data_IF_104694754636
#
_entry.id   IF_104694754636
#
_cell.length_a   1.000
_cell.length_b   1.000
_cell.length_c   1.000
_cell.angle_alpha   90.00
_cell.angle_beta   90.00
_cell.angle_gamma   90.00
#
_symmetry.space_group_name_H-M   'P 1'
#
loop_
_entity.id
_entity.type
_entity.pdbx_description
1 polymer ?
#
# COMPACT_ATOMS: atom_id res chain seq x y z
N UNK A 1 -6.18 26.66 -19.21
CA UNK A 1 -6.82 26.18 -18.52
C UNK A 1 -7.22 25.15 -19.05
N UNK A 2 -6.13 24.26 -18.29
CA UNK A 2 -5.36 23.48 -18.74
C UNK A 2 -4.92 22.15 -18.60
N UNK A 3 -5.12 21.30 -19.52
CA UNK A 3 -5.59 19.62 -19.81
C UNK A 3 -5.85 19.08 -18.44
N UNK A 4 -4.39 19.15 -17.45
CA UNK A 4 -4.64 18.72 -16.03
C UNK A 4 -5.63 18.42 -15.21
N UNK A 5 -6.50 19.60 -15.20
CA UNK A 5 -7.55 19.95 -14.62
C UNK A 5 -9.02 18.79 -15.20
N UNK A 6 -8.58 18.38 -16.66
CA UNK A 6 -9.79 17.87 -17.34
C UNK A 6 -9.60 16.30 -16.24
N UNK A 7 -8.15 15.63 -15.88
CA UNK A 7 -7.77 14.10 -15.94
C UNK A 7 -8.80 14.15 -14.24
N UNK A 8 -8.56 15.30 -13.73
CA UNK A 8 -8.74 15.92 -12.07
C UNK A 8 -10.31 15.42 -11.91
N UNK A 9 -11.35 16.25 -13.02
CA UNK A 9 -12.37 16.55 -12.85
C UNK A 9 -13.01 15.38 -13.52
N UNK A 10 -12.53 14.44 -14.71
CA UNK A 10 -12.85 13.00 -15.02
C UNK A 10 -12.94 11.89 -13.84
N UNK A 11 -12.03 12.15 -12.87
CA UNK A 11 -11.20 11.35 -11.80
C UNK A 11 -12.50 11.46 -10.80
N UNK A 12 -12.84 13.23 -10.37
CA UNK A 12 -13.87 13.31 -9.52
C UNK A 12 -15.30 12.90 -10.02
N UNK A 13 -15.58 12.95 -11.26
CA UNK A 13 -17.11 12.37 -12.03
C UNK A 13 -17.17 10.84 -11.62
N UNK A 14 -16.18 10.13 -12.12
CA UNK A 14 -16.30 8.82 -12.11
C UNK A 14 -16.57 8.27 -10.69
N UNK A 15 -16.27 8.97 -9.22
CA UNK A 15 -16.16 8.41 -8.03
C UNK A 15 -17.75 9.33 -7.29
N UNK A 16 -17.92 10.34 -8.13
CA UNK A 16 -19.63 10.75 -7.78
C UNK A 16 -20.51 10.05 -8.31
N UNK A 17 -20.00 9.66 -9.69
CA UNK A 17 -21.17 8.52 -10.72
C UNK A 17 -21.10 7.75 -9.59
N UNK A 18 -20.38 6.77 -9.38
CA UNK A 18 -20.17 5.54 -8.98
C UNK A 18 -20.53 5.46 -8.00
N UNK A 19 -20.42 6.49 -6.85
CA UNK A 19 -21.01 6.07 -5.29
C UNK A 19 -22.21 6.14 -5.40
N UNK A 20 -22.78 7.30 -6.52
CA UNK A 20 -24.55 7.47 -6.40
C UNK A 20 -25.03 6.53 -7.36
N UNK A 21 -24.35 5.55 -7.99
CA UNK A 21 -25.12 4.84 -9.08
C UNK A 21 -25.17 3.44 -8.34
N UNK A 22 -23.88 3.21 -7.73
CA UNK A 22 -23.52 1.78 -7.20
C UNK A 22 -25.26 1.66 -5.54
N UNK A 23 -25.24 2.86 -5.27
CA UNK A 23 -26.71 2.72 -4.36
C UNK A 23 -27.79 2.90 -4.56
N UNK A 24 -28.31 3.41 -5.77
CA UNK A 24 -29.32 3.49 -6.93
C UNK A 24 -29.76 2.24 -7.37
N UNK A 25 -28.71 1.21 -8.17
CA UNK A 25 -28.72 0.47 -8.82
C UNK A 25 -28.65 -0.99 -7.88
N UNK A 26 -28.70 -0.80 -6.90
CA UNK A 26 -28.61 -2.38 -6.09
C UNK A 26 -29.78 -3.32 -5.61
N UNK A 27 -28.99 -4.47 -6.61
CA UNK A 27 -30.50 -5.59 -6.69
C UNK A 27 -30.80 -5.78 -8.09
N UNK A 28 -30.30 -4.46 -8.87
CA UNK A 28 -30.73 -4.22 -10.52
C UNK A 28 -29.58 -4.75 -11.84
N UNK A 29 -29.64 -6.00 -12.03
CA UNK A 29 -28.24 -6.42 -12.82
C UNK A 29 -27.87 -5.60 -14.34
N UNK A 30 -29.07 -5.34 -14.74
CA UNK A 30 -29.27 -4.41 -16.40
C UNK A 30 -28.66 -2.72 -15.71
N UNK A 31 -29.16 -2.28 -14.59
CA UNK A 31 -28.54 -0.70 -14.09
C UNK A 31 -27.46 -1.04 -13.88
N UNK A 32 -26.93 -1.84 -13.04
CA UNK A 32 -25.30 -2.53 -12.13
C UNK A 32 -24.79 -2.24 -14.15
N UNK A 33 -25.19 -3.14 -14.85
CA UNK A 33 -24.09 -3.38 -16.26
C UNK A 33 -24.11 -1.92 -16.69
N UNK A 34 -25.09 -1.20 -16.44
CA UNK A 34 -25.02 0.08 -17.15
C UNK A 34 -23.82 1.16 -16.47
N UNK A 35 -24.18 0.82 -15.23
CA UNK A 35 -23.26 1.61 -14.43
C UNK A 35 -21.36 1.15 -14.63
N UNK A 36 -21.33 -0.07 -14.95
CA UNK A 36 -20.34 -0.73 -15.43
C UNK A 36 -19.66 -0.22 -16.23
N UNK A 37 -20.73 -0.10 -17.37
CA UNK A 37 -20.03 0.13 -18.85
C UNK A 37 -19.79 2.02 -18.48
N UNK A 38 -20.68 2.60 -18.09
CA UNK A 38 -20.34 4.17 -17.78
C UNK A 38 -19.10 4.33 -17.09
N UNK A 39 -18.81 4.06 -15.74
CA UNK A 39 -18.05 4.00 -15.46
C UNK A 39 -16.39 3.51 -16.28
N UNK A 40 -16.38 2.33 -17.19
CA UNK A 40 -15.26 2.13 -18.04
C UNK A 40 -15.41 3.23 -19.34
N UNK A 41 -16.34 4.05 -19.80
CA UNK A 41 -16.59 5.04 -20.89
C UNK A 41 -15.84 6.61 -20.18
N UNK A 42 -16.47 6.77 -18.58
CA UNK A 42 -16.01 8.01 -18.41
C UNK A 42 -13.87 7.58 -18.14
N UNK A 43 -13.92 6.14 -17.55
CA UNK A 43 -12.10 5.90 -17.40
C UNK A 43 -11.50 6.19 -18.55
N UNK A 44 -11.86 5.32 -20.02
CA UNK A 44 -11.53 5.49 -21.43
C UNK A 44 -10.69 7.15 -21.92
N UNK A 45 -11.82 8.00 -21.32
CA UNK A 45 -11.57 9.34 -21.38
C UNK A 45 -10.69 9.77 -20.00
N UNK A 46 -10.67 9.33 -19.24
CA UNK A 46 -9.54 9.61 -18.14
C UNK A 46 -8.14 9.56 -18.41
N UNK A 47 -8.05 7.78 -19.22
CA UNK A 47 -6.71 6.94 -19.57
C UNK A 47 -6.05 7.85 -20.85
N UNK A 48 -6.95 8.24 -22.04
CA UNK A 48 -6.25 8.96 -22.79
C UNK A 48 -6.04 10.43 -22.22
N UNK A 49 -6.38 10.80 -21.04
CA UNK A 49 -6.02 12.44 -20.85
C UNK A 49 -4.77 12.44 -20.20
N UNK A 50 -4.38 11.26 -19.47
CA UNK A 50 -3.52 10.75 -18.61
C UNK A 50 -2.36 10.54 -19.80
N UNK A 51 -2.43 9.94 -20.35
CA UNK A 51 -1.49 9.40 -21.46
C UNK A 51 -0.91 10.69 -22.41
N UNK A 52 -1.76 11.34 -22.60
CA UNK A 52 -0.99 12.40 -23.30
C UNK A 52 -0.62 13.68 -22.19
N UNK A 53 -0.54 13.68 -21.53
CA UNK A 53 0.20 14.13 -20.24
C UNK A 53 1.59 13.27 -19.72
N UNK A 54 1.02 11.89 -19.96
CA UNK A 54 2.47 11.58 -19.13
C UNK A 54 2.49 9.96 -20.09
N UNK A 55 2.98 10.22 -21.21
CA UNK A 55 3.27 9.25 -22.14
C UNK A 55 3.80 7.51 -22.07
N UNK A 56 4.77 7.72 -20.68
CA UNK A 56 5.67 6.68 -20.07
C UNK A 56 4.44 5.55 -19.72
N UNK A 57 3.10 6.15 -19.21
CA UNK A 57 1.95 4.86 -18.80
C UNK A 57 2.16 4.59 -19.86
N UNK A 58 2.18 4.65 -21.43
CA UNK A 58 1.99 3.54 -23.07
C UNK A 58 2.37 2.25 -22.58
N UNK A 59 3.01 2.66 -21.57
CA UNK A 59 4.19 1.32 -21.59
C UNK A 59 3.72 -0.19 -20.56
N UNK A 60 2.48 0.70 -20.14
CA UNK A 60 1.69 -0.44 -18.89
C UNK A 60 0.65 -0.85 -19.09
N UNK A 61 0.14 -2.17 -19.21
CA UNK A 61 -0.84 -2.81 -18.81
C UNK A 61 -1.83 -2.02 -17.94
N UNK A 62 -3.17 -1.49 -17.91
CA UNK A 62 -3.99 -1.17 -17.23
C UNK A 62 -4.65 -2.04 -16.35
N UNK A 63 -4.80 -3.19 -16.40
CA UNK A 63 -4.90 -4.30 -16.22
C UNK A 63 -6.19 -5.07 -15.74
N UNK A 64 -7.55 -4.76 -16.56
CA UNK A 64 -8.47 -4.68 -17.30
C UNK A 64 -8.22 -6.32 -17.79
N UNK A 65 -8.83 -7.16 -17.20
CA UNK A 65 -9.09 -8.75 -18.05
C UNK A 65 -9.65 -8.38 -19.32
N UNK A 66 -9.85 -9.11 -20.15
CA UNK A 66 -10.49 -9.30 -21.67
C UNK A 66 -12.15 -9.65 -21.54
N UNK A 67 -12.10 -10.96 -21.05
CA UNK A 67 -13.09 -11.50 -20.75
C UNK A 67 -14.35 -10.49 -19.55
N UNK A 68 -13.75 -9.55 -19.00
CA UNK A 68 -14.60 -8.90 -17.75
C UNK A 68 -15.71 -8.37 -18.19
N UNK A 69 -16.10 -8.13 -19.18
CA UNK A 69 -17.44 -7.48 -20.20
C UNK A 69 -18.08 -8.62 -20.03
N UNK A 70 -17.76 -9.21 -20.50
CA UNK A 70 -18.84 -10.44 -21.02
C UNK A 70 -19.97 -10.52 -20.44
N UNK A 71 -20.26 -10.34 -19.20
CA UNK A 71 -21.41 -10.70 -18.43
C UNK A 71 -22.47 -9.39 -18.53
N UNK A 72 -21.79 -8.64 -19.08
CA UNK A 72 -22.88 -6.94 -18.92
C UNK A 72 -23.90 -7.24 -19.74
N UNK A 73 -25.41 -7.16 -18.75
CA UNK A 73 -26.81 -6.87 -19.61
C UNK A 73 -27.20 -5.54 -20.09
N UNK A 74 -26.92 -5.56 -21.46
CA UNK A 74 -26.51 -4.42 -22.27
C UNK A 74 -27.64 -4.38 -23.70
N UNK A 75 -29.42 -4.58 -23.58
CA UNK A 75 -30.47 -4.67 -24.06
C UNK A 75 -30.30 -4.04 -25.47
N UNK A 76 -29.94 -2.71 -25.51
CA UNK A 76 -29.68 -1.72 -26.72
C UNK A 76 -28.59 -1.59 -26.98
N UNK A 77 -29.07 -1.44 -28.61
CA UNK A 77 -27.66 -1.32 -29.65
C UNK A 77 -26.82 -0.77 -29.01
N UNK A 78 -27.44 0.69 -28.61
CA UNK A 78 -26.20 2.20 -28.47
C UNK A 78 -25.30 1.70 -27.13
N UNK A 79 -25.94 0.59 -26.25
CA UNK A 79 -24.97 0.07 -25.34
C UNK A 79 -23.98 -1.22 -25.59
N UNK A 80 -24.48 -1.76 -26.88
CA UNK A 80 -23.26 -2.60 -26.96
C UNK A 80 -22.09 -1.96 -27.73
N UNK A 81 -22.56 -1.00 -29.12
CA UNK A 81 -21.75 0.10 -29.60
C UNK A 81 -21.11 0.77 -29.00
N UNK A 82 -20.91 0.88 -27.38
CA UNK A 82 -20.25 1.79 -26.52
C UNK A 82 -19.40 0.81 -25.74
N UNK A 83 -20.13 -0.53 -25.69
CA UNK A 83 -18.71 -1.87 -25.09
C UNK A 83 -17.77 -2.08 -26.23
N UNK A 84 -18.23 -2.07 -27.33
CA UNK A 84 -17.40 -2.33 -28.62
C UNK A 84 -16.07 -1.38 -28.71
N UNK A 85 -16.50 0.27 -28.44
CA UNK A 85 -15.09 1.22 -28.46
C UNK A 85 -14.72 0.65 -27.22
N UNK A 86 -15.10 0.24 -26.03
CA UNK A 86 -14.48 0.21 -24.77
C UNK A 86 -13.11 -0.70 -24.96
N UNK A 87 -14.03 -1.87 -25.61
CA UNK A 87 -12.93 -2.91 -25.97
C UNK A 87 -11.85 -3.33 -26.65
N UNK A 88 -12.44 -2.51 -27.64
CA UNK A 88 -11.26 -2.10 -29.11
C UNK A 88 -10.00 -1.18 -27.90
N UNK A 89 -10.20 -0.22 -27.14
CA UNK A 89 -9.49 0.88 -26.57
C UNK A 89 -8.79 0.06 -26.29
N UNK A 90 -8.71 -0.76 -25.08
CA UNK A 90 -8.59 -1.56 -24.26
C UNK A 90 -7.65 -2.49 -24.80
N UNK A 91 -7.92 -3.57 -25.79
CA UNK A 91 -7.42 -4.42 -26.95
C UNK A 91 -5.91 -3.29 -27.48
N UNK A 92 -6.39 -2.66 -27.79
CA UNK A 92 -5.03 -1.51 -28.15
C UNK A 92 -4.45 -0.89 -27.59
N UNK A 93 -4.97 -0.27 -26.04
CA UNK A 93 -3.97 -0.27 -25.11
C UNK A 93 -2.95 -1.42 -24.19
N UNK A 94 -3.66 -3.07 -24.55
CA UNK A 94 -2.76 -3.76 -24.15
C UNK A 94 -1.88 -3.95 -24.79
N UNK A 95 -2.17 -4.03 -26.32
CA UNK A 95 -1.23 -4.50 -27.38
C UNK A 95 0.20 -3.42 -27.87
N UNK A 96 -0.28 -2.30 -27.12
CA UNK A 96 0.71 -0.94 -26.77
C UNK A 96 1.71 -0.95 -25.46
N UNK A 97 1.23 -1.88 -24.34
CA UNK A 97 2.24 -2.22 -23.35
C UNK A 97 3.51 -3.14 -23.82
N UNK A 98 4.23 -2.76 -23.38
CA UNK A 98 5.35 -3.44 -23.41
C UNK A 98 5.01 -4.54 -22.65
N UNK A 99 5.67 -6.03 -23.54
CA UNK A 99 5.77 -7.31 -22.64
C UNK A 99 6.83 -7.40 -21.60
N UNK A 100 5.92 -7.89 -21.05
CA UNK A 100 6.95 -8.36 -19.26
C UNK A 100 7.55 -7.12 -18.31
N UNK A 101 6.60 -6.10 -18.67
CA UNK A 101 6.72 -4.67 -17.57
C UNK A 101 5.39 -5.52 -16.37
N UNK A 102 6.11 -5.13 -15.48
CA UNK A 102 5.06 -5.42 -14.20
C UNK A 102 4.33 -4.30 -13.92
N UNK A 103 3.08 -5.00 -13.26
CA UNK A 103 1.79 -4.30 -13.39
C UNK A 103 2.23 -2.92 -12.31
N UNK A 104 1.80 -1.60 -12.30
CA UNK A 104 1.73 -0.63 -11.92
C UNK A 104 1.35 -0.96 -10.61
N UNK A 105 0.38 -1.68 -10.25
CA UNK A 105 -0.30 -1.89 -9.06
C UNK A 105 0.24 -2.88 -7.92
N UNK A 106 1.42 -3.50 -8.29
CA UNK A 106 2.46 -4.52 -7.72
C UNK A 106 3.44 -4.27 -6.85
N UNK A 107 4.66 -4.09 -8.34
CA UNK A 107 5.62 -3.99 -8.24
C UNK A 107 6.00 -2.58 -8.13
N UNK A 108 7.21 -2.07 -7.20
CA UNK A 108 7.87 -0.72 -7.01
C UNK A 108 9.25 -0.11 -6.95
N UNK A 109 10.13 -1.66 -6.70
CA UNK A 109 11.40 -2.13 -6.84
C UNK A 109 12.26 -2.59 -7.96
N UNK A 110 11.26 -2.75 -9.07
CA UNK A 110 11.99 -3.56 -10.40
C UNK A 110 12.70 -2.36 -11.07
N UNK A 111 13.34 -3.06 -11.95
CA UNK A 111 14.12 -2.04 -13.26
C UNK A 111 13.21 -1.86 -14.00
N UNK A 112 12.01 -2.47 -14.00
CA UNK A 112 10.99 -2.30 -15.57
C UNK A 112 10.02 -1.52 -14.93
N UNK A 113 9.55 -1.29 -13.35
CA UNK A 113 8.65 -0.57 -12.53
C UNK A 113 8.31 0.90 -13.10
N UNK A 114 7.24 1.60 -13.17
CA UNK A 114 6.41 2.54 -13.51
C UNK A 114 7.48 3.64 -12.33
N UNK A 115 7.32 3.57 -11.29
CA UNK A 115 8.43 4.24 -10.36
C UNK A 115 9.66 4.58 -10.47
N UNK A 116 9.98 3.66 -11.25
CA UNK A 116 11.59 3.67 -10.70
C UNK A 116 12.36 4.49 -12.30
N UNK A 117 11.62 3.91 -13.25
CA UNK A 117 11.78 4.27 -14.83
C UNK A 117 11.21 5.76 -15.04
N UNK A 118 10.56 6.17 -14.03
CA UNK A 118 10.07 7.80 -13.91
C UNK A 118 10.88 8.39 -13.56
N UNK A 119 11.71 8.11 -12.31
CA UNK A 119 12.90 8.63 -11.58
C UNK A 119 13.89 8.84 -12.34
N UNK A 120 14.13 7.70 -12.98
CA UNK A 120 15.09 7.82 -14.11
C UNK A 120 15.00 8.71 -15.85
N UNK A 121 13.98 8.91 -15.68
CA UNK A 121 13.66 10.09 -16.68
C UNK A 121 13.32 11.28 -16.22
N UNK A 122 13.72 11.38 -14.86
CA UNK A 122 13.45 12.63 -13.90
C UNK A 122 14.19 13.76 -13.06
N UNK A 123 14.72 14.29 -14.23
CA UNK A 123 16.33 15.54 -13.45
C UNK A 123 15.44 16.05 -12.08
N UNK A 124 14.70 16.46 -11.89
CA UNK A 124 13.71 16.78 -10.50
C UNK A 124 13.74 15.67 -9.44
N UNK A 125 13.36 14.84 -9.59
CA UNK A 125 13.68 13.21 -8.98
C UNK A 125 15.02 13.30 -8.15
N UNK A 126 16.02 13.24 -9.13
CA UNK A 126 17.29 12.74 -9.35
C UNK A 126 17.88 13.95 -7.85
N UNK A 127 17.37 14.97 -8.43
CA UNK A 127 17.79 16.27 -7.18
C UNK A 127 17.13 16.18 -6.12
N UNK A 128 16.02 15.58 -6.36
CA UNK A 128 15.54 15.27 -4.38
C UNK A 128 16.07 14.43 -3.96
N UNK A 129 16.29 13.42 -4.47
CA UNK A 129 17.34 12.18 -4.22
C UNK A 129 18.49 12.41 -3.73
N UNK A 130 19.12 13.70 -4.03
CA UNK A 130 20.28 14.36 -3.77
C UNK A 130 20.17 15.37 -3.08
N UNK A 131 19.29 15.88 -2.46
CA UNK A 131 19.05 16.48 -1.44
C UNK A 131 18.50 16.07 -0.16
N UNK A 132 18.31 15.05 -0.42
CA UNK A 132 17.75 14.00 1.01
C UNK A 132 18.99 13.40 1.70
N UNK A 133 19.85 12.72 0.31
CA UNK A 133 21.63 11.90 0.70
C UNK A 133 22.38 13.06 1.37
N UNK A 134 22.17 14.39 0.74
CA UNK A 134 22.95 15.52 1.43
C UNK A 134 22.67 15.76 2.79
N UNK A 135 21.17 16.11 3.46
CA UNK A 135 20.86 16.27 4.27
C UNK A 135 21.18 14.96 5.62
N UNK A 136 20.81 13.89 4.75
CA UNK A 136 21.24 12.65 5.59
C UNK A 136 22.24 12.35 6.07
N UNK A 137 23.37 13.26 5.07
CA UNK A 137 25.37 12.78 5.31
C UNK A 137 25.61 13.73 6.87
N UNK A 138 24.82 15.11 6.46
CA UNK A 138 25.22 16.38 7.65
C UNK A 138 24.85 15.82 8.70
N UNK A 139 23.17 15.10 8.75
CA UNK A 139 22.99 14.17 10.19
C UNK A 139 23.40 13.09 10.41
N UNK A 140 24.05 12.21 9.46
CA UNK A 140 24.96 11.43 9.87
C UNK A 140 26.25 11.66 10.62
N UNK A 141 26.99 12.69 9.79
CA UNK A 141 28.08 13.51 10.11
C UNK A 141 28.19 14.44 11.88
N UNK A 142 27.09 14.85 11.88
CA UNK A 142 26.63 15.33 13.35
C UNK A 142 26.54 14.25 14.24
N UNK A 143 25.84 13.15 14.05
CA UNK A 143 25.11 12.11 15.08
C UNK A 143 26.55 11.81 15.53
N UNK A 144 27.62 11.35 14.58
CA UNK A 144 29.34 10.51 14.55
C UNK A 144 29.96 11.57 15.62
N UNK A 145 29.95 12.83 15.66
CA UNK A 145 30.41 14.01 16.56
C UNK A 145 29.80 14.26 17.75
N UNK A 146 28.35 13.54 17.70
CA UNK A 146 28.02 13.88 19.16
C UNK A 146 28.53 12.55 19.71
N UNK A 147 27.99 11.11 18.98
CA UNK A 147 28.81 10.00 19.81
C UNK A 147 30.24 9.81 20.39
N UNK A 148 31.21 10.32 19.73
CA UNK A 148 32.87 10.83 19.89
C UNK A 148 32.62 11.80 21.37
N UNK A 149 31.82 12.65 21.45
CA UNK A 149 31.78 13.83 22.50
C UNK A 149 31.32 12.47 23.68
N UNK A 150 30.09 11.86 23.57
CA UNK A 150 29.46 11.02 24.41
C UNK A 150 30.37 10.08 25.14
N UNK A 151 31.17 9.20 24.05
CA UNK A 151 32.19 8.42 24.08
C UNK A 151 33.23 8.84 25.31
N UNK A 152 33.81 10.38 24.58
CA UNK A 152 34.69 10.93 25.88
C UNK A 152 34.05 11.14 27.32
N UNK A 153 33.10 11.76 27.55
CA UNK A 153 32.56 11.88 28.64
C UNK A 153 32.33 10.51 29.49
N UNK A 154 31.73 9.10 28.87
CA UNK A 154 31.66 8.05 29.43
C UNK A 154 33.00 8.02 29.71
N UNK A 155 34.43 7.95 29.24
CA UNK A 155 35.79 7.53 29.29
C UNK A 155 35.84 8.05 31.12
N UNK A 156 36.01 9.39 30.54
CA UNK A 156 36.61 10.73 31.60
C UNK A 156 35.38 10.33 33.15
N UNK A 157 34.64 10.06 33.03
CA UNK A 157 33.25 9.58 34.49
C UNK A 157 33.91 8.01 34.72
N UNK A 158 34.39 7.09 33.65
CA UNK A 158 34.85 5.90 34.53
C UNK A 158 35.90 6.06 34.58
N UNK A 159 36.90 6.97 34.23
CA UNK A 159 38.26 7.28 34.88
C UNK A 159 38.22 7.60 36.23
N UNK A 160 37.28 8.60 36.36
CA UNK A 160 37.24 9.22 37.97
C UNK A 160 36.52 8.32 38.86
N UNK A 161 36.20 7.71 38.38
CA UNK A 161 34.81 6.98 39.37
C UNK A 161 36.24 5.48 39.99
N UNK A 162 36.72 4.87 38.76
CA UNK A 162 38.10 3.80 38.91
C UNK A 162 39.47 4.42 39.97
N UNK A 163 39.78 5.74 39.59
CA UNK A 163 40.15 6.23 40.88
C UNK A 163 39.94 6.54 42.26
N UNK A 164 38.60 6.02 42.67
CA UNK A 164 38.05 6.58 43.42
C UNK A 164 37.84 5.19 44.29
N UNK A 165 37.88 5.20 45.65
CA UNK A 165 37.06 4.04 46.32
C UNK A 165 35.78 4.11 47.06
N UNK A 166 34.69 3.06 47.24
CA UNK A 166 33.61 3.30 48.00
C UNK A 166 33.86 3.74 49.26
N UNK A 167 32.71 4.50 49.69
CA UNK A 167 32.53 4.97 50.06
C UNK A 167 31.89 4.74 51.91
N UNK A 168 31.91 4.24 52.75
CA UNK A 168 31.55 2.74 53.52
C UNK A 168 31.06 3.98 54.88
N UNK A 169 29.88 3.50 55.60
CA UNK A 169 29.17 4.41 56.63
C UNK A 169 28.98 3.48 57.68
N UNK A 170 29.16 3.57 58.58
CA UNK A 170 28.52 2.90 60.14
C UNK A 170 27.22 3.12 60.13
N UNK A 171 26.52 1.62 60.10
CA UNK A 171 25.55 2.27 60.36
C UNK A 171 24.98 0.74 62.04
N UNK A 172 24.31 1.16 62.54
CA UNK A 172 23.28 0.24 63.21
C UNK A 172 22.42 -1.08 63.25
N UNK A 173 22.80 -2.24 63.14
CA UNK A 173 21.65 -3.50 62.80
C UNK A 173 21.70 -4.13 63.99
N UNK A 174 21.00 -4.70 64.75
CA UNK A 174 20.77 -5.34 65.63
C UNK A 174 21.92 -5.46 66.87
N UNK A 175 21.90 -4.08 67.57
CA UNK A 175 23.01 -3.67 68.60
C UNK A 175 24.34 -3.89 68.29
N UNK A 176 25.16 -4.26 67.03
CA UNK A 176 25.95 -4.37 66.58
C UNK A 176 26.19 -3.38 65.27
N UNK A 177 27.69 -2.64 65.65
CA UNK A 177 27.31 -1.49 64.49
C UNK A 177 28.68 -1.90 63.25
N UNK A 178 27.91 -1.94 62.09
CA UNK A 178 28.10 -2.73 60.96
C UNK A 178 28.45 -1.59 59.77
N UNK A 179 29.64 -1.54 58.84
CA UNK A 179 29.80 -1.06 58.15
C UNK A 179 29.28 -0.98 56.49
N UNK A 180 28.16 -0.38 56.51
CA UNK A 180 27.22 -0.37 55.16
C UNK A 180 28.36 1.21 54.15
N UNK A 181 27.89 0.41 52.93
CA UNK A 181 27.75 1.21 51.61
C UNK A 181 27.26 2.91 52.07
N UNK A 182 27.91 3.54 51.28
CA UNK A 182 27.07 5.20 51.51
C UNK A 182 26.27 5.32 50.24
N UNK A 183 25.20 5.36 51.00
CA UNK A 183 23.87 5.68 49.53
C UNK A 183 24.24 7.03 48.64
N UNK A 184 25.03 8.27 48.87
CA UNK A 184 25.52 9.05 48.51
C UNK A 184 27.27 8.51 47.87
N UNK A 185 27.46 7.46 47.59
CA UNK A 185 28.77 6.93 47.08
C UNK A 185 29.56 7.95 46.02
N UNK A 186 30.40 8.60 45.63
CA UNK A 186 30.31 9.22 44.69
C UNK A 186 31.11 8.39 43.30
N UNK A 187 31.68 7.59 43.52
CA UNK A 187 32.00 6.47 42.76
C UNK A 187 31.27 5.67 42.46
N UNK A 188 30.17 5.31 43.00
CA UNK A 188 28.82 4.62 42.14
C UNK A 188 27.80 5.47 41.78
N UNK A 189 27.94 6.89 41.94
CA UNK A 189 27.41 8.23 41.12
C UNK A 189 27.92 8.30 39.69
N UNK A 190 29.46 8.60 39.98
CA UNK A 190 29.84 8.25 38.09
C UNK A 190 29.63 7.63 37.73
N UNK A 191 29.75 5.96 38.55
CA UNK A 191 29.38 4.66 37.59
C UNK A 191 27.94 4.91 36.88
N UNK A 192 26.98 5.40 38.02
CA UNK A 192 25.61 5.48 37.15
C UNK A 192 25.43 6.50 36.31
N UNK A 193 25.98 7.43 36.48
CA UNK A 193 25.80 8.93 35.48
C UNK A 193 26.57 8.28 34.13
N UNK A 194 27.21 7.77 33.76
CA UNK A 194 27.98 6.99 33.01
C UNK A 194 27.28 5.82 32.03
N UNK A 195 26.31 4.94 33.07
CA UNK A 195 25.80 4.03 32.77
C UNK A 195 24.35 4.32 32.54
N UNK A 196 24.01 5.71 32.71
CA UNK A 196 23.25 6.19 31.87
C UNK A 196 22.96 7.61 30.76
N UNK A 197 24.24 7.19 30.12
CA UNK A 197 24.54 8.03 29.16
C UNK A 197 23.98 7.08 27.71
N UNK A 198 23.24 7.93 26.64
CA UNK A 198 22.14 7.78 25.86
C UNK A 198 22.75 8.25 24.96
N UNK A 199 22.70 7.77 23.55
CA UNK A 199 22.53 8.56 22.73
C UNK A 199 21.61 7.64 21.29
N UNK A 200 20.56 8.94 20.63
CA UNK A 200 19.97 8.35 19.62
C UNK A 200 20.07 7.90 18.60
N UNK A 201 19.36 6.42 18.38
CA UNK A 201 19.46 6.14 16.72
C UNK A 201 19.51 7.27 15.99
N UNK A 202 20.54 7.37 14.37
CA UNK A 202 20.26 8.08 13.22
C UNK A 202 19.94 6.94 12.53
N UNK A 203 18.75 6.67 11.54
CA UNK A 203 18.82 5.63 10.40
C UNK A 203 18.45 6.52 9.11
N UNK A 204 19.45 5.80 8.28
CA UNK A 204 19.48 6.35 6.91
C UNK A 204 17.94 6.50 6.20
N UNK A 205 17.51 7.86 5.68
CA UNK A 205 16.12 7.90 5.27
C UNK A 205 15.92 7.17 4.08
N UNK A 206 16.80 7.04 3.34
CA UNK A 206 16.46 5.75 1.72
C UNK A 206 17.16 4.78 2.05
N UNK A 207 16.29 3.52 1.22
CA UNK A 207 16.85 2.24 1.49
C UNK A 207 18.19 2.60 0.91
N UNK A 208 19.38 1.40 1.19
CA UNK A 208 20.43 1.07 0.72
C UNK A 208 20.37 0.40 -0.99
N UNK A 209 18.93 -0.33 -1.39
CA UNK A 209 18.80 -1.02 -2.25
C UNK A 209 18.10 0.13 -3.76
N UNK A 210 19.03 0.43 -4.21
CA UNK A 210 19.10 1.94 -5.57
C UNK A 210 17.34 2.05 -6.06
N UNK A 211 17.13 0.81 -6.47
CA UNK A 211 15.22 0.41 -6.96
C UNK A 211 14.37 1.13 -6.21
N UNK A 212 14.42 0.52 -4.79
CA UNK A 212 13.48 0.99 -3.59
C UNK A 212 13.68 2.41 -3.26
N UNK A 213 14.95 2.65 -3.51
CA UNK A 213 15.26 4.71 -2.98
C UNK A 213 14.72 5.19 -4.15
N UNK A 214 14.70 4.96 -5.90
CA UNK A 214 14.25 5.87 -6.54
C UNK A 214 12.51 5.66 -6.47
N UNK A 215 12.17 4.54 -6.09
CA UNK A 215 10.21 4.03 -5.77
C UNK A 215 9.99 4.78 -4.84
N UNK A 216 10.76 5.09 -3.55
CA UNK A 216 10.46 5.94 -2.54
C UNK A 216 10.31 7.50 -3.18
N UNK A 217 11.64 7.81 -3.41
CA UNK A 217 11.66 9.28 -4.19
C UNK A 217 10.30 9.78 -5.03
N UNK A 218 10.29 8.70 -6.00
CA UNK A 218 8.76 9.08 -6.89
C UNK A 218 7.71 8.85 -6.18
N UNK A 219 7.30 8.59 -4.74
CA UNK A 219 6.37 8.21 -4.23
C UNK A 219 6.14 9.84 -3.37
N UNK A 220 7.34 10.50 -2.67
CA UNK A 220 7.41 11.62 -2.46
C UNK A 220 6.58 13.04 -2.86
N UNK A 221 6.72 12.99 -4.17
CA UNK A 221 6.42 13.83 -5.57
C UNK A 221 5.48 12.91 -6.75
N UNK A 222 5.21 12.15 -6.45
CA UNK A 222 4.18 11.46 -7.83
C UNK A 222 3.68 12.53 -8.20
N UNK A 223 3.51 12.82 -9.44
CA UNK A 223 2.73 13.75 -10.61
C UNK A 223 0.92 13.28 -10.18
N UNK A 224 0.44 14.76 -10.12
CA UNK A 224 -0.69 14.63 -9.65
C UNK A 224 -2.11 13.30 -10.83
N UNK A 225 -2.07 13.96 -11.90
CA UNK A 225 -2.19 13.20 -13.03
C UNK A 225 -2.03 11.51 -12.77
N UNK A 226 -1.18 11.36 -12.67
CA UNK A 226 -0.33 9.95 -12.28
C UNK A 226 -1.24 9.07 -11.18
N UNK A 227 -0.96 9.93 -10.41
CA UNK A 227 -1.68 9.02 -8.68
C UNK A 227 -3.09 9.29 -8.98
N UNK A 228 -3.79 10.17 -9.79
CA UNK A 228 -4.98 10.16 -9.75
C UNK A 228 -5.52 9.09 -10.90
N UNK A 229 -5.03 9.26 -11.97
CA UNK A 229 -5.29 7.86 -12.93
C UNK A 229 -4.80 6.38 -12.28
N UNK A 230 -4.02 6.38 -11.70
CA UNK A 230 -3.48 5.11 -10.69
C UNK A 230 -4.69 5.09 -10.06
N UNK A 231 -4.94 5.94 -8.64
CA UNK A 231 -5.90 5.66 -7.88
C UNK A 231 -7.44 5.44 -8.23
N UNK A 232 -7.60 5.77 -9.47
CA UNK A 232 -8.88 6.03 -10.08
C UNK A 232 -9.50 4.16 -10.64
N UNK A 233 -8.03 3.95 -11.78
CA UNK A 233 -8.34 2.78 -12.30
C UNK A 233 -7.91 1.60 -11.05
N UNK A 234 -7.41 1.57 -10.20
CA UNK A 234 -7.56 1.07 -8.91
C UNK A 234 -8.71 0.94 -8.17
N UNK A 235 -9.37 2.03 -8.21
CA UNK A 235 -10.78 1.99 -7.49
C UNK A 235 -11.95 1.07 -8.25
N UNK A 236 -11.61 1.65 -9.74
CA UNK A 236 -12.24 0.39 -10.63
C UNK A 236 -12.37 -1.04 -10.48
N UNK A 237 -10.72 -1.24 -10.90
CA UNK A 237 -10.62 -2.66 -10.52
C UNK A 237 -11.13 -3.33 -9.28
N UNK A 238 -10.65 -2.61 -8.10
CA UNK A 238 -10.66 -3.36 -6.88
C UNK A 238 -12.50 -3.36 -6.31
N UNK A 239 -12.36 -1.83 -6.45
CA UNK A 239 -13.91 -1.60 -5.94
C UNK A 239 -15.40 -1.93 -6.73
N UNK A 240 -15.36 -1.71 -7.90
CA UNK A 240 -16.34 -2.07 -8.91
C UNK A 240 -16.23 -3.43 -9.53
N UNK A 241 -15.26 -3.60 -9.97
CA UNK A 241 -15.16 -5.05 -10.71
C UNK A 241 -15.05 -6.20 -10.18
N UNK A 242 -14.20 -6.18 -8.90
CA UNK A 242 -13.81 -7.24 -8.14
C UNK A 242 -14.95 -7.81 -7.51
N UNK A 243 -14.75 -9.23 -7.16
CA UNK A 243 -15.61 -9.80 -6.04
C UNK A 243 -14.97 -9.61 -5.00
N UNK A 244 -15.65 -9.28 -3.35
CA UNK A 244 -15.01 -9.26 -2.63
C UNK A 244 -14.61 -10.36 -1.90
N UNK A 245 -13.23 -10.44 -1.68
CA UNK A 245 -12.47 -11.72 -1.03
C UNK A 245 -12.25 -11.62 0.15
N UNK A 246 -13.86 -12.63 0.41
CA UNK A 246 -14.45 -12.70 2.16
C UNK A 246 -15.87 -12.46 2.45
N UNK A 247 -16.66 -12.57 1.31
CA UNK A 247 -18.01 -12.46 1.63
C UNK A 247 -18.76 -13.86 1.83
N UNK A 248 -18.19 -15.48 2.25
CA UNK A 248 -18.05 -16.44 2.29
C UNK A 248 -17.63 -16.94 3.80
N UNK A 249 -16.69 -15.87 4.63
CA UNK A 249 -16.41 -16.32 5.76
C UNK A 249 -16.55 -15.00 6.88
N UNK A 250 -17.46 -15.49 7.57
CA UNK A 250 -17.90 -14.47 8.93
C UNK A 250 -16.31 -14.37 9.54
N UNK A 251 -15.74 -12.68 9.73
CA UNK A 251 -14.92 -12.84 10.32
C UNK A 251 -14.69 -13.42 11.83
N UNK A 252 -13.91 -14.55 12.02
CA UNK A 252 -14.27 -15.07 13.08
C UNK A 252 -13.17 -14.90 13.33
N UNK A 253 -12.28 -13.70 14.38
CA UNK A 253 -10.93 -13.26 15.25
C UNK A 253 -10.98 -12.44 14.42
N UNK A 254 -10.69 -11.16 15.80
CA UNK A 254 -10.32 -9.54 16.41
C UNK A 254 -8.25 -10.47 16.14
N UNK A 255 -7.89 -10.78 14.89
CA UNK A 255 -6.60 -11.12 14.97
C UNK A 255 -6.09 -8.98 14.80
N UNK A 256 -4.83 -9.35 15.56
CA UNK A 256 -4.22 -8.41 15.87
C UNK A 256 -4.01 -7.61 14.36
N UNK A 257 -4.66 -6.77 13.61
CA UNK A 257 -4.25 -6.12 12.58
C UNK A 257 -2.90 -5.49 12.36
N UNK A 258 -2.02 -6.17 11.29
CA UNK A 258 -0.99 -6.32 11.42
C UNK A 258 -0.08 -4.52 11.65
N UNK A 259 0.69 -4.11 12.89
CA UNK A 259 1.04 -2.60 12.22
C UNK A 259 1.97 -2.11 11.03
N UNK A 260 1.64 -1.74 10.12
CA UNK A 260 2.40 -1.13 8.95
C UNK A 260 2.51 0.48 9.21
N UNK A 261 3.66 0.68 8.60
CA UNK A 261 4.41 1.92 8.48
C UNK A 261 4.17 2.75 7.21
N UNK A 262 3.57 3.72 6.98
CA UNK A 262 3.26 4.59 5.67
C UNK A 262 4.80 5.39 5.33
N UNK A 263 5.21 5.32 4.26
CA UNK A 263 5.95 6.06 3.69
C UNK A 263 5.56 7.88 4.20
N UNK A 264 4.50 8.11 3.68
CA UNK A 264 4.13 9.57 4.33
C UNK A 264 4.23 9.75 5.71
N UNK A 265 4.22 9.04 6.32
CA UNK A 265 4.24 9.00 8.60
C UNK A 265 5.90 8.61 8.83
N UNK A 266 6.82 8.52 7.86
CA UNK A 266 7.92 7.87 7.87
C UNK A 266 8.99 9.66 8.79
N UNK A 267 9.43 9.82 9.44
CA UNK A 267 9.75 10.98 10.00
C UNK A 267 11.09 11.18 8.76
N UNK A 268 12.11 10.10 8.88
CA UNK A 268 13.14 10.85 8.10
C UNK A 268 12.97 11.31 6.23
N UNK A 269 11.42 11.26 6.73
CA UNK A 269 10.98 11.49 4.42
C UNK A 269 9.62 12.92 4.76
N UNK A 270 9.36 12.51 5.56
CA UNK A 270 8.10 13.20 5.67
C UNK A 270 8.05 15.11 5.15
N UNK A 271 9.12 15.59 5.17
CA UNK A 271 9.69 16.86 5.87
C UNK A 271 9.75 17.01 4.02
N UNK A 272 10.27 16.13 2.82
CA UNK A 272 10.22 16.04 1.43
C UNK A 272 8.92 15.66 1.16
N UNK A 273 7.85 15.22 1.84
CA UNK A 273 6.52 14.84 1.16
C UNK A 273 6.03 15.64 0.95
N UNK A 274 5.79 16.04 -0.90
CA UNK A 274 5.55 16.67 -2.13
C UNK A 274 4.22 16.30 -2.40
N UNK A 275 3.71 15.05 -2.44
CA UNK A 275 2.58 14.52 -3.04
C UNK A 275 1.15 14.25 -2.55
N UNK A 276 0.28 14.70 -2.79
CA UNK A 276 -1.46 14.38 -1.97
C UNK A 276 -1.36 13.58 -1.26
N UNK A 277 -2.70 13.14 -0.33
CA UNK A 277 -2.27 11.44 0.05
C UNK A 277 -3.74 11.09 -0.90
N UNK A 278 -3.15 10.04 -1.57
CA UNK A 278 -4.23 9.01 -1.79
C UNK A 278 -4.17 7.71 -1.57
N UNK A 279 -5.19 7.04 -1.90
CA UNK A 279 -5.18 6.23 -1.60
C UNK A 279 -4.35 4.64 -1.78
N UNK A 280 -3.76 4.72 -2.67
CA UNK A 280 -2.12 3.78 -2.76
C UNK A 280 -1.21 4.42 -2.53
N UNK A 281 -0.08 4.01 -1.10
CA UNK A 281 0.48 4.22 -0.62
C UNK A 281 1.69 3.59 -0.77
N UNK A 282 3.03 3.83 -0.73
CA UNK A 282 3.81 2.83 0.05
C UNK A 282 4.06 2.56 1.60
N UNK A 283 4.04 1.07 2.25
CA UNK A 283 3.85 0.97 3.15
C UNK A 283 4.39 -0.30 3.29
N UNK A 284 5.34 0.13 4.70
CA UNK A 284 6.03 -0.99 5.32
C UNK A 284 5.85 -2.14 6.48
N UNK A 285 5.79 -3.23 6.47
CA UNK A 285 5.54 -3.89 7.82
C UNK A 285 6.99 -3.91 8.79
N UNK A 286 7.77 -3.41 8.36
CA UNK A 286 9.14 -3.10 9.21
C UNK A 286 9.30 -1.95 9.60
N UNK A 287 9.31 -2.11 11.15
CA UNK A 287 9.16 -1.08 11.76
C UNK A 287 10.58 -0.34 12.02
N UNK A 288 10.36 1.28 11.36
CA UNK A 288 11.81 2.15 11.44
C UNK A 288 12.30 2.18 13.21
N UNK A 289 14.01 1.93 13.37
CA UNK A 289 14.65 2.22 14.28
C UNK A 289 14.21 3.34 14.92
N UNK A 290 13.81 4.45 14.56
CA UNK A 290 13.74 5.70 15.26
C UNK A 290 12.09 5.24 16.05
N UNK A 291 11.42 4.81 15.87
CA UNK A 291 9.99 4.03 16.74
C UNK A 291 10.17 2.85 17.50
N UNK A 292 11.70 1.99 17.24
CA UNK A 292 11.47 1.01 17.85
C UNK A 292 11.77 1.04 19.45
N UNK A 293 12.47 -0.10 19.99
CA UNK A 293 12.71 -0.16 21.29
C UNK A 293 14.15 0.16 21.11
N UNK A 294 14.97 0.45 19.65
CA UNK A 294 16.35 0.14 19.50
C UNK A 294 16.37 1.64 19.92
N UNK A 295 15.66 2.66 19.62
CA UNK A 295 15.95 3.97 19.09
C UNK A 295 17.15 5.00 20.19
N UNK A 296 17.18 4.30 21.62
CA UNK A 296 18.22 4.61 22.21
C UNK A 296 19.24 3.72 22.45
N UNK A 297 20.28 3.87 22.75
CA UNK A 297 21.63 3.14 22.73
C UNK A 297 22.50 3.23 23.94
N UNK A 298 22.73 2.79 24.93
CA UNK A 298 23.66 2.95 25.98
C UNK A 298 25.00 4.16 25.30
N UNK A 299 25.95 4.15 25.95
CA UNK A 299 26.99 5.00 25.40
C UNK A 299 28.14 3.79 25.62
N UNK A 300 27.97 3.20 26.50
CA UNK A 300 28.50 1.60 27.08
C UNK A 300 29.23 0.40 25.66
N UNK A 301 27.30 0.68 24.72
CA UNK A 301 27.46 -0.39 23.83
C UNK A 301 27.57 -0.02 22.47
N UNK A 302 27.55 2.07 22.52
CA UNK A 302 27.89 2.40 21.20
C UNK A 302 28.90 2.55 20.32
N UNK A 303 28.97 2.62 19.17
CA UNK A 303 29.92 2.67 18.21
C UNK A 303 29.01 3.14 17.16
N UNK A 304 29.77 3.56 15.92
CA UNK A 304 29.33 3.54 14.68
C UNK A 304 28.58 3.24 14.02
N UNK A 305 28.30 2.13 14.05
CA UNK A 305 27.17 0.97 13.01
C UNK A 305 25.88 0.98 13.88
N UNK A 306 25.90 0.73 14.84
CA UNK A 306 24.89 0.48 15.95
C UNK A 306 24.06 1.98 16.09
N UNK A 307 24.80 2.88 15.68
CA UNK A 307 24.15 4.20 16.13
C UNK A 307 23.88 4.64 15.57
N UNK A 308 24.41 4.79 14.07
CA UNK A 308 24.17 5.16 12.47
C UNK A 308 24.04 4.09 11.74
N UNK A 309 22.80 3.86 11.76
CA UNK A 309 22.09 2.64 11.00
C UNK A 309 21.31 2.79 9.62
N UNK A 310 21.22 1.62 8.32
CA UNK A 310 20.59 2.32 7.22
C UNK A 310 18.64 1.69 7.56
N UNK A 311 18.49 2.30 6.77
CA UNK A 311 17.07 2.01 6.18
C UNK A 311 16.27 0.90 6.34
N UNK A 312 15.66 0.73 7.46
CA UNK A 312 15.42 -0.58 7.77
C UNK A 312 13.66 -1.14 7.09
N UNK A 313 13.76 -0.47 6.31
CA UNK A 313 12.02 -0.32 5.82
C UNK A 313 11.53 -1.03 4.39
N UNK A 314 11.22 -1.86 4.53
CA UNK A 314 10.75 -2.78 2.91
C UNK A 314 9.54 -2.31 2.76
N UNK A 315 9.16 -1.28 1.49
CA UNK A 315 8.09 -0.88 0.74
C UNK A 315 7.68 -1.82 0.11
N UNK A 316 6.11 -1.91 0.24
CA UNK A 316 4.84 -2.29 -0.99
C UNK A 316 3.83 -1.88 -0.97
N UNK A 317 2.85 -1.53 -2.20
CA UNK A 317 1.65 -0.96 -2.36
C UNK A 317 0.68 -1.21 -1.48
N UNK A 318 0.14 -0.54 -0.88
CA UNK A 318 -0.57 -0.74 0.12
C UNK A 318 -2.16 0.22 -0.33
N UNK A 319 -3.42 -0.86 -0.13
CA UNK A 319 -4.75 0.07 -0.29
C UNK A 319 -5.26 0.89 1.38
N UNK A 320 -4.71 2.03 1.54
CA UNK A 320 -5.08 2.72 2.86
C UNK A 320 -6.96 2.47 3.15
N UNK A 321 -7.12 2.47 1.65
CA UNK A 321 -9.18 2.15 2.33
C UNK A 321 -9.71 0.94 2.60
N UNK A 322 -8.73 0.25 1.86
CA UNK A 322 -9.26 -1.16 2.54
C UNK A 322 -8.65 -1.91 3.47
N UNK A 323 -7.73 -1.07 3.97
CA UNK A 323 -6.25 -2.02 4.77
C UNK A 323 -5.74 -3.02 4.77
N UNK A 324 -5.25 -3.06 3.15
CA UNK A 324 -5.02 -4.12 2.64
C UNK A 324 -4.28 -3.66 1.81
N UNK A 325 -2.84 -5.26 1.21
CA UNK A 325 -1.84 -4.91 -0.01
C UNK A 325 -2.60 -5.26 -1.04
N UNK A 326 -1.73 -4.28 -1.93
CA UNK A 326 -2.60 -4.46 -3.32
C UNK A 326 -2.80 -5.88 -3.85
N UNK A 327 -1.61 -6.58 -3.81
CA UNK A 327 -1.29 -7.62 -4.87
C UNK A 327 -2.28 -9.31 -4.21
N UNK A 328 -3.35 -8.34 -3.17
CA UNK A 328 -4.37 -9.69 -2.11
C UNK A 328 -5.86 -9.28 -2.91
N UNK A 329 -5.85 -7.89 -3.93
CA UNK A 329 -7.00 -7.72 -3.97
C UNK A 329 -7.28 -7.44 -6.15
N UNK A 330 -5.63 -7.58 -6.51
CA UNK A 330 -5.88 -7.14 -7.98
C UNK A 330 -6.03 -8.90 -8.32
N UNK A 331 -6.17 -8.82 -9.88
CA UNK A 331 -6.92 -10.68 -10.18
C UNK A 331 -8.44 -11.20 -9.27
N UNK A 332 -8.97 -10.51 -9.21
CA UNK A 332 -10.21 -10.88 -8.28
C UNK A 332 -11.45 -10.12 -8.95
N UNK A 333 -10.59 -9.60 -10.58
CA UNK A 333 -11.96 -8.45 -11.52
C UNK A 333 -12.82 -9.79 -12.14
N UNK A 334 -14.49 -10.01 -11.31
CA UNK A 334 -15.31 -10.56 -11.62
C UNK A 334 -16.67 -10.16 -11.92
N UNK A 335 -17.35 -9.29 -12.63
CA UNK A 335 -18.46 -8.92 -12.34
C UNK A 335 -19.87 -9.84 -12.87
N UNK A 336 -19.41 -10.93 -13.07
CA UNK A 336 -20.84 -12.08 -13.57
C UNK A 336 -21.76 -12.28 -12.24
N UNK A 337 -21.45 -11.80 -10.98
CA UNK A 337 -22.85 -12.00 -9.94
C UNK A 337 -23.22 -10.75 -9.76
N UNK A 338 -22.99 -9.56 -10.41
CA UNK A 338 -23.49 -8.44 -10.18
C UNK A 338 -24.54 -8.07 -11.46
N UNK A 339 -24.39 -8.97 -12.47
CA UNK A 339 -24.93 -8.33 -13.67
C UNK A 339 -25.62 -9.81 -14.19
N UNK A 340 -26.17 -10.40 -13.44
CA UNK A 340 -26.53 -12.04 -13.83
C UNK A 340 -27.92 -11.59 -13.20
N UNK A 341 -29.20 -11.94 -13.72
CA UNK A 341 -30.34 -11.72 -13.18
C UNK A 341 -30.50 -13.35 -11.86
N UNK A 342 -31.06 -13.02 -10.68
CA UNK A 342 -31.16 -13.40 -9.92
C UNK A 342 -33.00 -14.30 -9.78
N UNK A 343 -32.74 -15.49 -10.24
CA UNK A 343 -33.84 -15.52 -9.92
C UNK A 343 -35.06 -15.45 -8.85
N UNK A 344 -36.01 -15.41 -9.25
CA UNK A 344 -36.76 -15.76 -7.42
C UNK A 344 -36.58 -16.77 -6.44
N UNK A 345 -37.53 -16.52 -5.20
CA UNK A 345 -37.76 -17.87 -4.51
C UNK A 345 -38.71 -18.49 -5.04
N UNK A 346 -38.66 -19.52 -5.36
CA UNK A 346 -39.82 -20.89 -6.18
C UNK A 346 -39.18 -21.26 -6.86
N UNK A 347 -39.82 -22.22 -7.31
CA UNK A 347 -39.52 -23.39 -8.41
C UNK A 347 -38.54 -23.23 -9.31
N UNK A 348 -38.44 -22.05 -10.00
CA UNK A 348 -37.56 -21.82 -10.91
C UNK A 348 -35.93 -21.23 -9.61
N UNK A 349 -35.71 -21.20 -8.56
CA UNK A 349 -34.86 -20.77 -8.13
C UNK A 349 -33.26 -21.79 -8.25
N UNK A 350 -33.92 -23.47 -8.30
CA UNK A 350 -32.94 -24.36 -8.80
C UNK A 350 -31.94 -24.06 -10.27
N UNK A 351 -32.69 -23.83 -11.06
CA UNK A 351 -32.49 -23.14 -12.53
C UNK A 351 -31.15 -21.99 -12.44
N UNK A 352 -30.75 -21.44 -11.32
CA UNK A 352 -30.03 -20.18 -11.15
C UNK A 352 -28.71 -20.34 -11.76
N UNK A 353 -28.26 -21.71 -11.60
CA UNK A 353 -26.81 -22.49 -12.31
C UNK A 353 -27.19 -21.57 -14.08
N UNK A 354 -28.36 -22.59 -14.60
CA UNK A 354 -28.71 -22.16 -15.99
C UNK A 354 -28.49 -20.44 -16.02
N UNK A 355 -28.94 -19.60 -15.70
CA UNK A 355 -28.73 -17.98 -15.74
C UNK A 355 -27.40 -17.66 -15.46
N UNK A 356 -26.87 -17.87 -14.44
CA UNK A 356 -25.17 -17.65 -14.50
C UNK A 356 -24.55 -17.76 -15.40
N UNK A 357 -24.52 -18.51 -16.28
CA UNK A 357 -23.23 -19.04 -17.19
C UNK A 357 -23.80 -20.19 -18.12
N UNK A 358 -22.75 -20.35 -19.40
CA UNK A 358 -23.57 -21.14 -20.21
C UNK A 358 -22.24 -22.21 -20.17
N UNK A 359 -21.69 -22.28 -19.76
CA UNK A 359 -20.44 -23.31 -19.74
C UNK A 359 -21.04 -24.59 -19.06
N UNK A 360 -21.87 -25.42 -19.11
CA UNK A 360 -23.05 -26.65 -18.51
C UNK A 360 -23.16 -26.63 -19.83
N UNK A 361 -22.80 -28.73 -19.93
CA UNK A 361 -22.99 -29.78 -20.77
C UNK A 361 -23.88 -30.22 -21.14
N UNK A 362 -24.60 -30.48 -21.88
CA UNK A 362 -26.11 -31.18 -21.99
C UNK A 362 -25.90 -32.46 -21.45
N UNK A 363 -24.98 -33.35 -21.56
CA UNK A 363 -25.07 -34.09 -20.03
C UNK A 363 -25.02 -34.08 -18.88
N UNK A 364 -24.56 -32.79 -18.43
CA UNK A 364 -24.71 -32.42 -17.25
C UNK A 364 -26.04 -32.22 -16.82
N UNK A 365 -26.46 -31.27 -17.57
CA UNK A 365 -28.32 -31.02 -17.24
C UNK A 365 -29.07 -32.16 -17.81
N UNK A 366 -28.77 -32.87 -18.46
CA UNK A 366 -29.72 -34.42 -18.43
C UNK A 366 -29.60 -35.00 -17.11
N UNK A 367 -28.06 -35.22 -16.44
CA UNK A 367 -28.11 -35.74 -15.29
C UNK A 367 -28.32 -35.36 -14.27
N UNK A 368 -28.60 -33.76 -14.28
CA UNK A 368 -29.40 -32.88 -13.00
C UNK A 368 -30.70 -32.99 -13.11
N UNK A 369 -31.63 -33.61 -14.07
CA UNK A 369 -32.96 -33.96 -14.19
C UNK A 369 -33.45 -34.09 -13.09
N UNK A 370 -33.21 -34.89 -12.10
CA UNK A 370 -33.56 -35.63 -10.72
C UNK A 370 -33.82 -34.28 -9.99
N UNK A 371 -32.86 -33.31 -9.83
CA UNK A 371 -33.06 -32.38 -9.13
C UNK A 371 -33.82 -31.04 -9.09
N UNK A 372 -34.69 -31.36 -10.76
CA UNK A 372 -35.72 -30.28 -11.05
C UNK A 372 -36.59 -30.33 -9.80
N UNK A 373 -37.15 -28.96 -9.13
CA UNK A 373 -38.71 -28.83 -8.20
C UNK A 373 -39.78 -30.02 -9.10
N UNK A 374 -40.43 -30.48 -8.81
CA UNK A 374 -41.69 -31.12 -8.96
C UNK A 374 -42.57 -29.76 -9.71
N UNK A 375 -42.80 -28.68 -8.93
CA UNK A 375 -43.49 -28.12 -9.79
C UNK A 375 -43.09 -27.38 -11.17
N UNK A 376 -41.98 -27.68 -12.00
CA UNK A 376 -41.58 -27.39 -13.10
C UNK A 376 -41.25 -28.58 -14.49
N UNK A 377 -41.74 -30.01 -13.24
CA UNK A 377 -41.84 -31.07 -13.87
C UNK A 377 -42.50 -31.06 -15.58
N UNK A 378 -42.80 -31.01 -16.60
CA UNK A 378 -43.38 -31.28 -17.52
C UNK A 378 -44.10 -32.21 -17.88
N UNK A 379 -43.62 -33.18 -16.72
CA UNK A 379 -44.35 -34.81 -17.01
C UNK A 379 -45.43 -34.50 -16.04
N UNK A 380 -46.68 -33.42 -16.32
CA UNK A 380 -48.04 -34.23 -15.09
C UNK A 380 -48.17 -34.99 -16.02
N UNK A 381 -48.60 -36.51 -15.45
CA UNK A 381 -49.04 -37.24 -15.74
C UNK A 381 -50.76 -37.55 -15.26
#
# INVERSE_FOLDING_TARGET
MERKDACMALAKVIDTYTSAASSAYTDMPEDVSLMLLTSIDLWVALDKCALHHYPLLHDYDPGFPPSLFEPLLLPRKAQMERLLRVEQYLATRRKAAVPGFPSIFRSVDATKSFAVRYFQQSPHLQELRRKIEAEATNERSQKISELAKKLQRYHELMEQSDGMSCQYVPRWRRRQQVSDHSDSCQKCQLKSEAGGLTIDIHEWPLSERDLEANAAVFELDVPTVVSKWRDTTYSILVDMFSVEPGAQTPRRGKGKQQRVYALRSYAGLQNFMKSQAGRLQLTSITKPFVISHYRHQKISQANESNVCVNNGLNYALYDSKRSRWTKELLDCCDVREKCTLKLPAGPYRGLQYAVNNTIHTSNEVIASQAECPEALSVLRR
#
